data_IF_534534452683
#
_entry.id   IF_534534452683
#
_cell.length_a   1.000
_cell.length_b   1.000
_cell.length_c   1.000
_cell.angle_alpha   90.00
_cell.angle_beta   90.00
_cell.angle_gamma   90.00
#
_symmetry.space_group_name_H-M   'P 1'
#
loop_
_entity.id
_entity.type
_entity.pdbx_description
1 polymer ?
#
# COMPACT_ATOMS: atom_id res chain seq x y z
N UNK A 1 10.37 -20.91 2.74
CA UNK A 1 11.27 -19.81 2.87
C UNK A 1 10.67 -18.65 3.76
N UNK A 2 11.58 -17.71 4.27
CA UNK A 2 10.91 -16.98 5.09
C UNK A 2 10.31 -16.02 4.52
N UNK A 3 9.19 -15.55 4.98
CA UNK A 3 8.10 -14.50 4.65
C UNK A 3 8.57 -13.40 4.96
N UNK A 4 9.12 -12.54 4.82
CA UNK A 4 10.08 -11.35 5.03
C UNK A 4 8.90 -10.37 5.97
N UNK A 5 9.28 -9.94 7.30
CA UNK A 5 8.40 -9.11 8.30
C UNK A 5 8.30 -7.82 7.48
N UNK A 6 7.07 -7.70 7.46
CA UNK A 6 6.59 -5.82 7.46
C UNK A 6 6.79 -4.95 6.30
N UNK A 7 6.07 -5.06 4.94
CA UNK A 7 6.67 -3.77 4.11
C UNK A 7 5.88 -2.95 4.16
N UNK A 8 5.00 -3.28 5.95
CA UNK A 8 4.48 -2.02 6.34
C UNK A 8 5.54 -0.91 6.83
N UNK A 9 6.64 -1.27 7.22
CA UNK A 9 7.99 -0.54 6.75
C UNK A 9 8.68 0.91 6.18
N UNK A 10 8.42 0.10 4.76
CA UNK A 10 8.54 0.26 3.82
C UNK A 10 7.82 1.99 3.03
N UNK A 11 7.02 2.38 3.84
CA UNK A 11 6.05 3.32 3.45
C UNK A 11 6.52 4.32 4.26
N UNK A 12 6.88 4.36 5.15
CA UNK A 12 7.32 5.27 6.02
C UNK A 12 8.27 5.22 6.72
N UNK A 13 9.35 5.75 5.72
CA UNK A 13 10.56 6.41 6.08
C UNK A 13 10.50 7.85 6.28
N UNK A 14 10.04 8.33 7.34
CA UNK A 14 10.36 9.88 7.67
C UNK A 14 11.88 10.61 7.64
N UNK A 15 11.88 11.39 7.10
CA UNK A 15 12.60 12.26 6.38
C UNK A 15 12.69 13.82 7.29
N UNK A 16 14.00 13.64 8.54
CA UNK A 16 14.29 14.66 9.13
C UNK A 16 15.78 15.38 8.38
N UNK A 17 16.11 16.54 7.79
CA UNK A 17 17.16 16.85 6.79
C UNK A 17 17.68 17.26 8.09
N UNK A 18 17.71 17.46 9.20
CA UNK A 18 18.85 18.35 10.19
C UNK A 18 20.13 17.88 10.49
N UNK A 19 20.16 16.47 10.21
CA UNK A 19 20.78 15.40 10.39
C UNK A 19 20.81 14.59 9.37
N UNK A 20 20.05 14.40 8.26
CA UNK A 20 20.14 13.52 7.17
C UNK A 20 19.98 11.51 7.60
N UNK A 21 19.23 11.73 8.49
CA UNK A 21 19.06 10.05 8.90
C UNK A 21 17.15 10.20 9.24
N UNK A 22 16.29 8.67 9.01
CA UNK A 22 15.23 8.87 9.23
C UNK A 22 14.77 8.04 10.27
N UNK A 23 13.85 8.57 11.67
CA UNK A 23 13.79 7.87 12.63
C UNK A 23 11.85 8.24 12.93
N UNK A 24 11.83 8.07 13.88
CA UNK A 24 10.55 8.28 14.81
C UNK A 24 10.52 9.06 15.87
N UNK A 25 9.54 10.11 16.67
CA UNK A 25 9.27 10.34 17.68
C UNK A 25 9.90 12.20 17.59
N UNK A 26 9.72 13.21 18.31
CA UNK A 26 9.60 14.23 18.13
C UNK A 26 11.10 15.24 17.45
N UNK A 27 11.71 14.06 17.91
CA UNK A 27 13.23 15.10 17.09
C UNK A 27 13.15 14.47 15.57
N UNK A 28 12.67 13.70 15.01
CA UNK A 28 12.30 13.59 13.81
C UNK A 28 11.31 14.24 13.34
N UNK A 29 9.83 14.14 13.97
CA UNK A 29 8.99 14.05 12.66
C UNK A 29 8.28 15.81 13.80
N UNK A 30 9.18 16.38 14.64
CA UNK A 30 8.67 17.94 15.29
C UNK A 30 9.25 19.11 14.38
N UNK A 31 9.27 20.10 14.65
CA UNK A 31 9.75 21.63 14.31
C UNK A 31 10.54 21.34 13.14
N UNK A 32 10.56 21.68 12.21
CA UNK A 32 11.59 21.60 10.59
C UNK A 32 10.97 20.04 9.96
N UNK A 33 10.47 18.99 10.62
CA UNK A 33 10.47 18.30 9.72
C UNK A 33 9.91 18.51 8.38
N UNK A 34 10.21 17.66 7.22
CA UNK A 34 9.98 18.67 5.45
C UNK A 34 9.45 16.89 4.60
N UNK A 35 9.38 16.09 5.68
CA UNK A 35 8.63 14.88 5.20
C UNK A 35 8.11 13.78 6.15
N UNK A 36 6.51 13.27 5.72
CA UNK A 36 6.00 12.14 7.06
C UNK A 36 4.96 12.95 7.44
N UNK A 37 4.18 12.53 8.56
CA UNK A 37 3.52 12.99 9.23
C UNK A 37 3.79 13.71 10.42
N UNK A 38 3.95 15.15 10.41
CA UNK A 38 4.43 16.45 11.24
C UNK A 38 3.34 15.76 12.57
N UNK A 39 4.65 16.13 13.66
CA UNK A 39 3.37 15.86 15.36
C UNK A 39 3.01 17.41 15.15
N UNK A 40 3.22 18.48 14.60
CA UNK A 40 3.02 19.95 14.08
C UNK A 40 1.69 19.97 13.48
N UNK A 41 1.47 19.11 12.89
CA UNK A 41 0.40 18.96 11.87
C UNK A 41 0.07 17.15 11.65
N UNK A 42 0.07 16.73 13.03
CA UNK A 42 -0.74 15.38 13.37
C UNK A 42 -2.30 15.84 13.15
N UNK A 43 -3.12 15.44 11.65
CA UNK A 43 -4.81 14.90 11.37
C UNK A 43 -4.44 14.15 12.44
N UNK A 44 -4.83 14.55 13.98
CA UNK A 44 -5.87 13.86 14.73
C UNK A 44 -6.11 12.55 13.94
N UNK A 45 -5.66 10.88 15.10
CA UNK A 45 -5.40 9.47 14.61
C UNK A 45 -7.03 9.65 14.20
N UNK A 46 -7.07 9.41 13.03
CA UNK A 46 -8.67 9.72 12.87
C UNK A 46 -8.56 9.67 11.25
N UNK A 47 -9.31 9.27 10.69
CA UNK A 47 -9.77 8.82 9.01
C UNK A 47 -9.86 10.09 8.04
N UNK A 48 -8.93 10.45 7.51
CA UNK A 48 -8.76 11.71 6.66
C UNK A 48 -10.34 11.92 6.01
N UNK A 49 -11.18 11.03 5.97
CA UNK A 49 -12.23 11.09 5.15
C UNK A 49 -12.17 10.75 3.95
N UNK A 50 -10.93 9.82 3.24
CA UNK A 50 -11.21 9.39 1.48
C UNK A 50 -11.69 7.69 2.10
N UNK A 51 -12.51 7.73 1.25
CA UNK A 51 -12.92 6.47 0.89
C UNK A 51 -12.22 5.67 0.05
N UNK A 52 -11.28 4.67 0.30
CA UNK A 52 -10.23 3.64 -0.46
C UNK A 52 -11.48 3.25 -1.74
N UNK A 53 -12.82 2.86 -1.16
CA UNK A 53 -13.49 2.03 -2.16
C UNK A 53 -13.69 3.32 -3.70
N UNK A 54 -13.99 4.22 -3.18
CA UNK A 54 -14.02 5.50 -4.37
C UNK A 54 -12.51 5.97 -5.51
N UNK A 55 -11.92 5.36 -4.46
CA UNK A 55 -10.35 5.59 -5.17
C UNK A 55 -9.88 4.54 -6.09
N UNK A 56 -10.16 3.36 -5.49
CA UNK A 56 -10.20 1.95 -6.01
C UNK A 56 -11.38 1.77 -6.83
N UNK A 57 -11.54 2.48 -7.89
CA UNK A 57 -12.99 2.18 -8.68
C UNK A 57 -12.57 0.44 -9.44
N UNK A 58 -13.93 -0.12 -10.03
CA UNK A 58 -13.81 -1.18 -11.07
C UNK A 58 -12.97 -0.47 -12.32
N UNK A 59 -12.90 0.42 -12.46
CA UNK A 59 -12.03 0.61 -13.93
C UNK A 59 -10.54 0.98 -13.29
N UNK A 60 -10.48 1.32 -12.18
CA UNK A 60 -9.16 0.82 -11.54
C UNK A 60 -8.56 -0.44 -11.44
N UNK A 61 -9.31 -0.93 -10.76
CA UNK A 61 -8.66 -2.26 -10.55
C UNK A 61 -8.63 -3.22 -11.79
N UNK A 62 -9.83 -3.47 -12.97
CA UNK A 62 -9.36 -3.73 -13.94
C UNK A 62 -8.91 -2.92 -15.32
N UNK A 63 -8.34 -2.27 -15.19
CA UNK A 63 -7.38 -1.35 -15.73
C UNK A 63 -5.94 -1.90 -14.96
N UNK A 64 -5.56 -2.61 -13.95
CA UNK A 64 -4.22 -3.60 -13.25
C UNK A 64 -4.58 -4.40 -14.30
N UNK A 65 -5.68 -5.78 -14.10
CA UNK A 65 -5.80 -7.07 -14.21
C UNK A 65 -5.69 -7.37 -15.76
N UNK A 66 -6.11 -6.40 -16.55
CA UNK A 66 -6.24 -6.29 -18.10
C UNK A 66 -5.32 -6.00 -18.61
N UNK A 67 -3.71 -5.73 -18.10
CA UNK A 67 -2.55 -5.67 -18.34
C UNK A 67 -1.97 -7.12 -18.48
N UNK A 68 -2.47 -8.00 -17.51
CA UNK A 68 -1.82 -9.54 -17.38
C UNK A 68 -2.72 -10.36 -19.01
N UNK A 69 -1.34 -10.79 -19.28
CA UNK A 69 -1.35 -11.45 -20.80
C UNK A 69 -1.96 -12.71 -20.57
N UNK A 70 -2.46 -13.14 -21.46
CA UNK A 70 -3.30 -14.45 -21.63
C UNK A 70 -4.15 -15.53 -20.32
N UNK A 71 -4.30 -16.18 -20.36
CA UNK A 71 -5.31 -17.17 -19.31
C UNK A 71 -4.51 -16.98 -17.73
N UNK A 72 -5.70 -16.72 -17.14
CA UNK A 72 -4.58 -15.89 -15.61
C UNK A 72 -5.14 -16.64 -14.35
N UNK A 73 -4.82 -17.24 -13.86
CA UNK A 73 -5.43 -18.48 -12.53
C UNK A 73 -5.64 -17.26 -11.84
N UNK A 74 -5.23 -15.74 -11.43
CA UNK A 74 -5.64 -14.92 -10.64
C UNK A 74 -6.85 -14.23 -10.87
N UNK A 75 -7.47 -14.00 -11.82
CA UNK A 75 -8.37 -13.67 -12.27
C UNK A 75 -9.83 -13.80 -11.34
N UNK A 76 -10.09 -14.45 -11.24
CA UNK A 76 -11.31 -15.00 -10.53
C UNK A 76 -10.84 -14.44 -8.74
N UNK A 77 -9.96 -14.77 -7.94
CA UNK A 77 -9.19 -14.77 -6.56
C UNK A 77 -8.79 -13.20 -6.70
N UNK A 78 -8.26 -12.25 -7.44
CA UNK A 78 -8.40 -10.57 -7.56
C UNK A 78 -9.42 -10.34 -7.97
N UNK A 79 -10.48 -10.03 -7.44
CA UNK A 79 -11.61 -8.76 -7.84
C UNK A 79 -11.14 -7.68 -6.44
N UNK A 80 -11.46 -7.19 -7.48
CA UNK A 80 -12.15 -5.00 -6.45
C UNK A 80 -13.06 -5.76 -4.91
N UNK A 81 -14.13 -6.77 -5.14
CA UNK A 81 -15.19 -7.12 -3.91
C UNK A 81 -14.07 -7.59 -2.90
N UNK A 82 -13.37 -8.91 -3.52
CA UNK A 82 -12.13 -9.37 -2.71
C UNK A 82 -11.58 -8.43 -2.06
N UNK A 83 -10.89 -7.53 -2.77
CA UNK A 83 -10.29 -6.20 -2.31
C UNK A 83 -11.18 -5.19 -0.83
N UNK A 84 -12.37 -5.12 -1.28
CA UNK A 84 -12.71 -4.26 -0.47
C UNK A 84 -13.72 -5.41 0.58
N UNK A 85 -13.79 -6.47 0.23
CA UNK A 85 -13.98 -7.13 1.40
C UNK A 85 -12.70 -6.95 2.54
N UNK A 86 -11.74 -7.64 2.09
CA UNK A 86 -10.18 -7.63 2.94
C UNK A 86 -10.28 -6.18 4.01
N UNK A 87 -10.41 -5.49 2.83
CA UNK A 87 -10.29 -4.01 3.49
C UNK A 87 -10.65 -3.37 4.21
N UNK A 88 -11.84 -4.51 5.30
CA UNK A 88 -12.88 -4.20 6.04
C UNK A 88 -12.05 -4.78 7.78
N UNK A 89 -11.12 -5.48 7.27
CA UNK A 89 -10.03 -6.31 8.20
C UNK A 89 -8.60 -4.20 8.53
N UNK A 90 -8.60 -3.62 7.80
CA UNK A 90 -7.34 -2.86 7.59
C UNK A 90 -8.26 -1.66 7.39
N UNK A 91 -8.78 -1.19 8.80
CA UNK A 91 -9.64 0.17 8.23
C UNK A 91 -8.47 1.88 8.49
N UNK A 92 -7.14 1.56 8.62
CA UNK A 92 -6.36 2.72 8.68
C UNK A 92 -5.64 2.65 7.42
N UNK A 93 -5.90 1.69 6.64
CA UNK A 93 -5.12 1.83 4.71
C UNK A 93 -5.93 2.85 4.14
N UNK A 94 -4.57 3.66 3.44
CA UNK A 94 -5.45 4.46 2.40
C UNK A 94 -6.36 5.60 3.34
N UNK A 95 -5.96 6.06 4.58
CA UNK A 95 -6.70 6.87 5.11
C UNK A 95 -6.22 7.84 6.14
N UNK A 96 -4.70 7.65 6.25
CA UNK A 96 -4.16 8.09 7.20
C UNK A 96 -3.43 9.35 6.67
N UNK A 97 -3.34 10.18 7.21
CA UNK A 97 -2.65 11.34 6.34
C UNK A 97 -3.33 12.12 5.71
N UNK A 98 -2.66 13.10 4.38
CA UNK A 98 -3.85 13.90 3.59
C UNK A 98 -4.35 13.05 2.41
N UNK A 99 -5.51 13.67 2.05
CA UNK A 99 -6.17 12.46 1.11
C UNK A 99 -4.91 12.27 -0.26
N UNK A 100 -3.36 12.56 -0.56
CA UNK A 100 -2.39 12.60 -1.17
C UNK A 100 -1.94 11.72 -0.82
N UNK A 101 -1.43 11.47 1.04
CA UNK A 101 -1.23 10.38 1.08
C UNK A 101 -2.16 9.05 1.14
N UNK A 102 -3.00 9.33 1.07
CA UNK A 102 -3.84 8.11 0.68
C UNK A 102 -4.09 7.49 -0.30
N UNK A 103 -3.81 8.33 -1.32
CA UNK A 103 -3.77 7.83 -3.09
C UNK A 103 -2.20 7.46 -3.05
N UNK A 104 -1.17 8.01 -2.63
CA UNK A 104 0.29 7.48 -2.45
C UNK A 104 0.31 5.90 -2.19
N UNK A 105 -0.26 6.20 -1.00
CA UNK A 105 -0.19 4.82 -0.20
C UNK A 105 -1.15 3.52 -0.78
N UNK A 106 -2.59 3.91 -1.43
CA UNK A 106 -2.53 3.07 -2.39
C UNK A 106 -2.23 2.90 -3.53
N UNK A 107 -1.64 3.50 -4.41
CA UNK A 107 -0.70 2.95 -5.50
C UNK A 107 0.34 2.47 -4.99
N UNK A 108 1.04 2.37 -4.20
CA UNK A 108 2.29 2.16 -3.64
C UNK A 108 2.14 0.42 -3.48
N UNK A 109 0.51 0.19 -2.90
CA UNK A 109 0.04 -1.00 -2.59
C UNK A 109 -0.12 -2.05 -3.54
N UNK A 110 -1.04 -1.12 -5.06
CA UNK A 110 -1.06 -2.21 -6.21
C UNK A 110 0.25 -2.06 -6.98
N UNK A 111 1.33 -0.92 -7.06
CA UNK A 111 2.72 -0.99 -7.81
C UNK A 111 3.51 -2.37 -7.36
N UNK A 112 2.95 -2.83 -6.12
CA UNK A 112 4.26 -3.65 -5.61
C UNK A 112 2.97 -5.14 -5.81
N UNK A 113 1.88 -5.49 -5.47
CA UNK A 113 1.15 -6.74 -5.62
C UNK A 113 1.27 -6.59 -7.30
N UNK A 114 0.82 -5.94 -8.15
CA UNK A 114 1.24 -6.13 -9.75
C UNK A 114 2.05 -6.51 -9.81
N UNK A 115 3.49 -5.81 -9.44
CA UNK A 115 4.60 -6.98 -9.74
C UNK A 115 5.33 -7.89 -9.35
N UNK A 116 4.75 -8.12 -8.07
CA UNK A 116 5.10 -9.61 -7.50
C UNK A 116 3.95 -10.87 -8.21
N UNK A 117 2.75 -10.36 -8.34
CA UNK A 117 1.75 -11.04 -8.72
C UNK A 117 1.63 -10.96 -10.68
N UNK A 118 2.75 -10.16 -11.09
CA UNK A 118 2.20 -10.18 -12.39
C UNK A 118 0.83 -9.43 -13.17
N UNK A 119 0.47 -8.38 -12.38
CA UNK A 119 -0.57 -7.88 -12.80
C UNK A 119 -1.80 -8.69 -12.40
N UNK A 120 -1.78 -9.45 -11.08
CA UNK A 120 -2.83 -10.42 -10.85
C UNK A 120 -2.86 -11.59 -11.32
N UNK A 121 -2.14 -11.91 -12.07
CA UNK A 121 -2.37 -13.15 -12.57
C UNK A 121 -1.79 -14.49 -11.81
N UNK A 122 -0.84 -14.52 -11.09
CA UNK A 122 -0.32 -15.44 -10.59
C UNK A 122 -0.66 -15.25 -8.79
N UNK A 123 -1.26 -16.72 -8.38
CA UNK A 123 -1.42 -16.55 -7.02
C UNK A 123 -0.50 -17.40 -6.29
N UNK A 124 0.25 -18.08 -6.98
CA UNK A 124 1.22 -19.13 -5.98
C UNK A 124 2.78 -18.49 -6.72
N UNK A 125 3.94 -18.09 -6.45
CA UNK A 125 4.87 -18.24 -6.92
C UNK A 125 5.40 -19.45 -7.71
N UNK A 126 5.85 -19.07 -8.90
CA UNK A 126 5.98 -20.33 -10.18
C UNK A 126 7.31 -20.91 -10.02
N UNK A 127 7.92 -20.96 -8.68
CA UNK A 127 9.32 -21.46 -8.15
C UNK A 127 9.25 -21.93 -7.07
N UNK A 128 8.22 -22.27 -6.56
CA UNK A 128 8.17 -22.55 -5.33
C UNK A 128 8.43 -23.99 -4.85
N UNK A 129 7.91 -24.71 -5.87
CA UNK A 129 8.40 -26.57 -5.99
C UNK A 129 8.81 -27.17 -6.64
N UNK A 130 10.71 -27.02 -5.96
CA UNK A 130 11.28 -27.97 -6.25
C UNK A 130 11.03 -29.44 -5.35
N UNK A 131 10.05 -29.93 -6.22
CA UNK A 131 10.13 -31.57 -5.85
C UNK A 131 11.25 -31.91 -5.76
N UNK A 132 12.43 -32.93 -4.71
CA UNK A 132 12.96 -33.53 -4.67
C UNK A 132 12.61 -34.67 -3.98
#
# INVERSE_FOLDING_TARGET
MPIKPSFANLIFHHLNYKYGYCGSGNDYCGEGCQGGPFYNAAPSGGNNGVSVADIVTDDFFNGITNQATGNCDGKNLYTRSTFLEALKSYSAFGTSGSGDDSKREIAAFFAHATHETGYFCHKEETDGRNNN
#
